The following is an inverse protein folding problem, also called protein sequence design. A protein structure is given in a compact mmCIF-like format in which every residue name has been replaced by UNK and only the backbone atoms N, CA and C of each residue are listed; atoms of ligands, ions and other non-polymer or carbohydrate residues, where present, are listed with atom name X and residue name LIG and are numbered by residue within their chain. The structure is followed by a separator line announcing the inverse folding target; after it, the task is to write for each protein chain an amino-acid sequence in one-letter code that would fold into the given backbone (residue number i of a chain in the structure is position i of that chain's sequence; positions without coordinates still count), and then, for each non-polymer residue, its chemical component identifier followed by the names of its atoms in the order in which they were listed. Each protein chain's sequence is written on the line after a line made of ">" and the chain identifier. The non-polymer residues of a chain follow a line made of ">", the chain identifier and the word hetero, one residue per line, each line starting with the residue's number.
data_IF_856323018271
#
_entry.id   IF_856323018271
#
_cell.length_a   1.000
_cell.length_b   1.000
_cell.length_c   1.000
_cell.angle_alpha   90.00
_cell.angle_beta   90.00
_cell.angle_gamma   90.00
#
_symmetry.space_group_name_H-M   'P 1'
#
loop_
_entity.id
_entity.type
_entity.pdbx_description
1 polymer ?
#
# COMPACT_ATOMS: atom_id res chain seq x y z
N UNK A 1 -8.42 -10.69 16.09
CA UNK A 1 -9.42 -11.83 15.46
C UNK A 1 -8.40 -12.54 14.31
N UNK A 2 -8.60 -14.11 14.25
CA UNK A 2 -8.58 -15.26 13.22
C UNK A 2 -9.56 -15.02 12.27
N UNK A 3 -8.81 -15.42 11.20
CA UNK A 3 -9.64 -15.39 9.75
C UNK A 3 -10.24 -17.26 9.74
N UNK A 4 -11.02 -17.43 10.96
CA UNK A 4 -11.99 -18.51 11.40
C UNK A 4 -13.39 -19.11 10.82
N UNK A 5 -14.32 -18.23 10.90
CA UNK A 5 -15.60 -17.84 10.37
C UNK A 5 -15.82 -16.71 9.50
N UNK A 6 -16.75 -17.59 8.30
CA UNK A 6 -17.36 -16.32 7.76
C UNK A 6 -17.79 -15.00 8.17
N UNK A 7 -18.05 -14.43 9.10
CA UNK A 7 -18.28 -12.82 9.90
C UNK A 7 -17.02 -12.77 9.81
N UNK A 8 -15.64 -13.60 10.06
CA UNK A 8 -14.28 -12.33 9.98
C UNK A 8 -14.05 -12.34 8.84
N UNK A 9 -14.14 -13.49 7.75
CA UNK A 9 -14.19 -12.86 6.28
C UNK A 9 -14.78 -11.98 5.76
N UNK A 10 -15.99 -11.86 6.10
CA UNK A 10 -16.65 -10.59 5.35
C UNK A 10 -16.30 -9.30 6.40
N UNK A 11 -15.55 -9.44 7.28
CA UNK A 11 -15.50 -7.99 8.12
C UNK A 11 -13.91 -7.78 7.09
N UNK A 12 -13.28 -8.78 7.10
CA UNK A 12 -11.93 -8.71 6.70
C UNK A 12 -11.68 -8.25 4.82
N UNK A 13 -12.74 -8.73 4.22
CA UNK A 13 -13.76 -8.18 2.90
C UNK A 13 -13.98 -7.00 2.58
N UNK A 14 -14.51 -6.54 3.86
CA UNK A 14 -15.24 -5.07 3.95
C UNK A 14 -13.89 -4.11 4.00
N UNK A 15 -12.61 -4.82 5.05
CA UNK A 15 -12.08 -3.58 5.41
C UNK A 15 -11.09 -3.43 4.27
N UNK A 16 -10.65 -4.48 3.21
CA UNK A 16 -10.21 -4.98 2.10
C UNK A 16 -10.64 -3.68 1.09
N UNK A 17 -12.19 -4.05 0.88
CA UNK A 17 -12.48 -3.23 -0.12
C UNK A 17 -12.99 -1.27 0.08
N UNK A 18 -12.19 -0.83 1.60
CA UNK A 18 -12.73 0.54 1.68
C UNK A 18 -10.85 0.91 1.79
N UNK A 19 -9.98 0.15 2.08
CA UNK A 19 -8.36 0.60 1.76
C UNK A 19 -8.56 0.45 1.14
N UNK A 20 -8.78 -0.99 -0.64
CA UNK A 20 -8.25 -0.76 -1.73
C UNK A 20 -9.31 0.61 -2.33
N UNK A 21 -10.19 0.98 -2.64
CA UNK A 21 -11.35 2.05 -3.01
C UNK A 21 -10.57 3.01 -2.30
N UNK A 22 -10.12 3.76 -1.07
CA UNK A 22 -10.03 4.45 -0.60
C UNK A 22 -8.23 4.90 -1.23
N UNK A 23 -7.16 3.79 -1.14
CA UNK A 23 -6.16 4.03 -1.80
C UNK A 23 -6.09 4.36 -3.12
N UNK A 24 -6.82 3.65 -3.94
CA UNK A 24 -7.04 4.17 -5.42
C UNK A 24 -7.58 5.32 -5.68
N UNK A 25 -8.54 6.17 -5.25
CA UNK A 25 -8.89 7.24 -5.31
C UNK A 25 -7.45 8.71 -5.06
N UNK A 26 -6.67 8.21 -3.83
CA UNK A 26 -5.45 8.63 -4.02
C UNK A 26 -4.40 8.52 -4.92
N UNK A 27 -4.23 7.25 -5.27
CA UNK A 27 -3.21 6.51 -5.78
C UNK A 27 -3.20 7.06 -7.54
N UNK A 28 -4.66 7.76 -8.11
CA UNK A 28 -4.63 7.61 -9.02
C UNK A 28 -3.77 9.31 -9.43
N UNK A 29 -4.38 10.32 -8.73
CA UNK A 29 -3.57 11.62 -9.06
C UNK A 29 -2.14 11.59 -8.18
N UNK A 30 -1.74 11.10 -7.29
CA UNK A 30 0.08 10.95 -7.04
C UNK A 30 0.74 10.20 -8.35
N UNK A 31 0.19 9.10 -9.04
CA UNK A 31 0.62 8.45 -9.93
C UNK A 31 0.57 9.57 -10.82
N UNK A 32 -0.17 10.13 -11.24
CA UNK A 32 0.02 11.00 -12.33
C UNK A 32 0.44 12.36 -12.12
N UNK A 33 0.73 12.87 -10.95
CA UNK A 33 1.70 13.57 -10.06
C UNK A 33 3.51 13.97 -10.01
N UNK A 34 3.40 12.48 -9.64
CA UNK A 34 4.67 11.64 -9.08
C UNK A 34 5.52 11.34 -10.16
N UNK A 35 4.13 10.04 -10.95
CA UNK A 35 5.39 9.29 -11.92
C UNK A 35 4.71 9.29 -13.40
N UNK A 36 4.09 10.90 -13.54
CA UNK A 36 3.53 10.69 -15.02
C UNK A 36 4.47 10.11 -16.55
N UNK A 37 5.74 10.42 -15.96
CA UNK A 37 6.88 10.14 -17.22
C UNK A 37 7.50 8.60 -16.88
N UNK A 38 7.24 8.08 -15.65
CA UNK A 38 7.63 7.11 -15.44
C UNK A 38 6.73 5.66 -16.18
N UNK A 39 5.48 5.64 -15.47
CA UNK A 39 4.50 4.36 -16.05
C UNK A 39 4.05 4.98 -17.33
N UNK A 40 4.20 6.02 -18.35
CA UNK A 40 3.34 6.55 -19.12
C UNK A 40 4.35 6.72 -20.43
N UNK A 41 5.70 6.95 -20.04
CA UNK A 41 6.34 7.18 -21.53
C UNK A 41 8.13 6.88 -20.46
N UNK A 42 8.16 5.39 -21.31
CA UNK A 42 9.83 4.85 -20.76
C UNK A 42 10.50 5.21 -21.80
N UNK A 43 10.45 6.38 -22.83
CA UNK A 43 11.81 6.85 -23.54
C UNK A 43 11.30 8.54 -23.09
N UNK A 44 10.83 8.75 -21.85
CA UNK A 44 11.09 10.55 -21.79
C UNK A 44 10.55 11.22 -22.62
N UNK A 45 9.82 11.25 -23.94
CA UNK A 45 9.44 12.56 -24.94
C UNK A 45 8.68 13.12 -24.43
N UNK A 46 8.02 12.60 -23.69
CA UNK A 46 7.01 13.87 -23.11
C UNK A 46 6.68 13.95 -21.55
N UNK A 47 6.54 15.13 -20.64
CA UNK A 47 6.16 15.15 -19.25
C UNK A 47 4.65 14.83 -19.07
N UNK A 48 3.75 15.02 -20.00
CA UNK A 48 2.36 14.80 -20.04
C UNK A 48 1.92 13.62 -20.64
N UNK A 49 1.62 12.52 -20.34
CA UNK A 49 0.85 11.49 -21.13
C UNK A 49 -0.57 11.60 -21.15
N UNK A 50 -1.09 11.84 -22.31
CA UNK A 50 -3.00 12.03 -21.84
C UNK A 50 -3.55 10.61 -21.16
N UNK A 51 -4.60 11.07 -20.07
CA UNK A 51 -5.03 10.25 -19.35
C UNK A 51 -5.64 8.57 -20.42
N UNK A 52 -6.01 9.34 -21.33
CA UNK A 52 -6.92 7.97 -22.49
C UNK A 52 -5.24 7.04 -23.03
N UNK A 53 -4.16 7.07 -22.71
CA UNK A 53 -3.29 6.34 -23.24
C UNK A 53 -2.84 5.91 -22.03
N UNK A 54 -3.26 5.75 -20.89
CA UNK A 54 -2.81 4.86 -20.07
C UNK A 54 -3.28 3.90 -19.69
N UNK A 55 -2.48 2.40 -19.62
CA UNK A 55 -2.66 1.44 -19.09
C UNK A 55 -2.78 1.17 -17.60
N UNK A 56 -4.37 1.35 -17.26
CA UNK A 56 -4.31 1.80 -16.00
C UNK A 56 -4.75 0.46 -15.01
N UNK A 57 -5.06 -0.65 -15.71
CA UNK A 57 -5.31 -2.39 -15.44
C UNK A 57 -3.87 -2.98 -14.52
N UNK A 58 -3.05 -2.41 -14.94
CA UNK A 58 -1.74 -3.44 -14.00
C UNK A 58 -1.55 -2.78 -12.87
N UNK A 59 -1.64 -1.02 -13.27
CA UNK A 59 -1.66 -0.24 -11.28
C UNK A 59 -2.58 -0.80 -10.81
N UNK A 60 -3.69 -0.72 -11.29
CA UNK A 60 -4.82 -1.05 -9.96
C UNK A 60 -4.82 -2.80 -9.92
N UNK A 61 -4.32 -3.54 -10.48
CA UNK A 61 -4.66 -5.51 -10.23
C UNK A 61 -3.00 -5.11 -9.14
N UNK A 62 -2.11 -4.27 -9.14
CA UNK A 62 -0.95 -4.26 -8.68
C UNK A 62 -1.20 -4.04 -6.91
N UNK A 63 -1.97 -2.65 -6.99
CA UNK A 63 -2.63 -2.41 -5.82
C UNK A 63 -3.74 -3.04 -5.24
N UNK A 64 -4.61 -4.06 -5.92
CA UNK A 64 -5.34 -4.96 -5.08
C UNK A 64 -4.78 -5.82 -4.19
N UNK A 65 -3.80 -6.66 -5.16
CA UNK A 65 -3.03 -7.32 -4.91
C UNK A 65 -2.26 -7.29 -3.54
N UNK A 66 -1.72 -6.23 -4.02
CA UNK A 66 -0.63 -5.87 -2.09
C UNK A 66 -1.77 -5.47 -1.44
N UNK A 67 -2.48 -4.20 -1.63
CA UNK A 67 -3.27 -4.08 -0.40
C UNK A 67 -4.39 -5.51 0.18
N UNK A 68 -4.69 -6.45 -0.78
CA UNK A 68 -4.98 -7.80 0.14
C UNK A 68 -4.02 -8.43 1.14
N UNK A 69 -2.69 -8.53 0.26
CA UNK A 69 -1.63 -9.51 0.90
C UNK A 69 -1.59 -9.24 2.30
N UNK A 70 -1.48 -7.26 2.29
CA UNK A 70 -1.18 -6.73 3.10
C UNK A 70 -1.96 -6.97 4.82
N UNK A 71 -3.31 -6.56 4.58
CA UNK A 71 -4.97 -6.92 5.21
C UNK A 71 -4.23 -8.58 5.66
N UNK A 72 -3.92 -9.43 4.97
CA UNK A 72 -3.77 -10.78 5.51
C UNK A 72 -2.51 -10.54 6.31
N UNK A 73 -1.18 -10.49 6.67
CA UNK A 73 -0.50 -10.22 7.33
C UNK A 73 -0.97 -9.75 8.56
N UNK A 74 -1.84 -8.10 8.36
CA UNK A 74 -2.03 -7.25 9.60
C UNK A 74 -3.07 -8.48 10.39
N UNK A 75 -4.07 -8.61 9.95
CA UNK A 75 -4.90 -9.57 9.96
C UNK A 75 -4.32 -10.46 10.73
N UNK A 76 -3.49 -11.35 10.41
CA UNK A 76 -2.08 -12.44 11.15
C UNK A 76 -1.71 -11.66 12.41
N UNK A 77 -1.33 -10.64 12.15
CA UNK A 77 -0.26 -10.08 13.15
C UNK A 77 -0.86 -9.51 14.15
N UNK A 78 -2.08 -9.26 14.29
CA UNK A 78 -2.70 -8.27 15.27
C UNK A 78 -2.99 -8.71 16.30
N UNK A 79 -2.19 -9.95 16.64
CA UNK A 79 -2.17 -10.62 18.35
C UNK A 79 -0.70 -10.14 19.25
N UNK A 80 0.18 -9.75 18.15
CA UNK A 80 1.45 -8.71 18.13
C UNK A 80 1.61 -7.16 18.39
N UNK A 81 0.77 -6.56 17.91
CA UNK A 81 0.81 -5.49 17.80
C UNK A 81 -0.70 -4.31 18.72
N UNK A 82 -0.38 -3.14 18.75
CA UNK A 82 -1.44 -2.59 19.96
C UNK A 82 -2.46 -2.42 19.19
N UNK A 83 -3.74 -2.50 19.73
CA UNK A 83 -5.02 -1.86 19.72
C UNK A 83 -4.83 -0.28 18.72
N UNK A 84 -5.79 -0.28 17.69
CA UNK A 84 -6.49 1.59 17.05
C UNK A 84 -5.54 1.72 16.39
N UNK A 85 -5.53 2.77 16.07
CA UNK A 85 -4.63 3.88 15.80
C UNK A 85 -3.29 3.55 15.66
N UNK A 86 -2.12 3.06 16.72
CA UNK A 86 -1.22 3.26 17.10
C UNK A 86 -0.48 1.85 16.45
N UNK A 87 -1.53 0.97 16.65
CA UNK A 87 -1.18 -0.48 15.83
C UNK A 87 -1.07 -0.10 14.20
N UNK A 88 -2.12 0.71 13.98
CA UNK A 88 -1.85 0.79 12.64
C UNK A 88 -0.60 1.41 11.83
N UNK A 89 0.09 2.61 12.57
CA UNK A 89 0.87 3.78 12.51
C UNK A 89 2.30 2.93 12.60
N UNK A 90 2.43 1.69 13.78
CA UNK A 90 3.43 1.16 14.12
C UNK A 90 3.75 -0.12 12.60
N UNK A 91 2.32 -0.79 12.54
CA UNK A 91 2.82 -1.88 11.43
C UNK A 91 2.78 -0.95 10.22
N UNK A 92 2.36 -0.30 9.67
CA UNK A 92 2.84 0.97 8.48
C UNK A 92 4.12 1.22 8.32
N UNK A 93 4.53 1.16 9.48
CA UNK A 93 6.19 1.82 9.91
C UNK A 93 7.17 0.48 9.50
N UNK A 94 6.33 -0.46 10.10
CA UNK A 94 7.60 -1.28 9.99
C UNK A 94 8.04 -2.23 8.95
N UNK A 95 6.01 -2.39 8.10
CA UNK A 95 6.16 -2.79 7.36
C UNK A 95 7.27 -1.97 6.04
N UNK A 96 6.68 -0.71 6.06
CA UNK A 96 7.25 0.14 4.70
C UNK A 96 8.92 0.25 4.78
N UNK A 97 9.52 0.02 6.19
CA UNK A 97 10.97 -0.37 6.24
C UNK A 97 11.42 -1.93 5.84
N UNK A 98 10.90 -2.67 6.25
CA UNK A 98 10.75 -4.26 5.64
C UNK A 98 11.06 -4.22 4.33
N UNK A 99 9.70 -3.80 3.63
CA UNK A 99 9.47 -4.00 2.03
C UNK A 99 9.66 -3.60 0.71
N UNK A 100 10.37 -1.95 1.73
CA UNK A 100 10.52 -0.92 0.34
C UNK A 100 11.71 -0.38 1.17
N UNK A 101 11.35 0.03 2.06
CA UNK A 101 13.21 0.83 2.24
C UNK A 101 14.42 -0.27 2.32
N UNK A 102 14.28 -1.41 2.75
CA UNK A 102 15.98 -2.08 2.66
C UNK A 102 15.92 -2.20 1.52
N UNK A 103 15.02 -3.31 0.74
CA UNK A 103 15.28 -3.76 -0.43
C UNK A 103 15.72 -3.10 -1.66
N UNK A 104 14.94 -1.43 -1.56
CA UNK A 104 15.54 -0.33 -2.29
C UNK A 104 17.19 0.11 -2.03
N UNK A 105 17.44 0.33 -0.14
CA UNK A 105 18.96 0.44 0.30
C UNK A 105 19.75 -0.41 -1.14
N UNK A 106 19.67 -2.03 -0.56
CA UNK A 106 20.53 -3.10 -1.23
C UNK A 106 20.31 -2.53 -3.06
N UNK A 107 19.14 -2.58 -3.79
CA UNK A 107 19.62 -2.15 -4.78
C UNK A 107 20.24 -1.33 -5.51
N UNK A 108 20.15 -0.44 -4.51
CA UNK A 108 20.96 1.15 -5.70
C UNK A 108 21.86 0.57 -4.92
N UNK A 109 22.80 0.18 -4.27
CA UNK A 109 23.69 -0.29 -3.41
C UNK A 109 24.91 -1.32 -4.42
N UNK A 110 23.83 -2.09 -5.18
CA UNK A 110 24.37 -3.38 -5.85
C UNK A 110 24.49 -2.95 -6.89
N UNK A 111 23.16 -2.51 -7.26
CA UNK A 111 23.20 -2.51 -8.81
C UNK A 111 23.32 -1.17 -9.74
N UNK A 112 22.84 -0.06 -8.81
CA UNK A 112 22.79 1.18 -9.48
C UNK A 112 22.04 1.15 -10.57
N UNK A 113 21.05 0.55 -10.82
CA UNK A 113 20.34 0.56 -12.31
C UNK A 113 19.26 1.36 -12.19
N UNK A 114 18.98 1.92 -10.70
CA UNK A 114 17.71 3.06 -11.03
C UNK A 114 18.16 4.23 -10.52
N UNK A 115 17.80 5.92 -10.77
CA UNK A 115 18.36 6.90 -10.58
C UNK A 115 17.50 6.50 -9.29
N UNK A 116 18.74 7.18 -8.00
CA UNK A 116 18.29 7.40 -6.79
C UNK A 116 17.35 8.15 -6.18
N UNK A 117 16.56 9.36 -7.13
CA UNK A 117 15.65 10.49 -6.84
C UNK A 117 14.39 9.53 -7.51
N UNK A 118 14.31 8.56 -8.32
CA UNK A 118 13.11 7.46 -8.40
C UNK A 118 12.67 6.85 -7.43
N UNK A 119 13.63 5.75 -7.40
CA UNK A 119 13.29 5.04 -5.82
C UNK A 119 13.28 5.13 -4.83
N UNK A 120 13.65 6.53 -4.51
CA UNK A 120 12.93 7.07 -3.43
C UNK A 120 11.56 7.80 -3.55
N UNK A 121 11.13 8.52 -4.46
CA UNK A 121 9.60 8.64 -4.79
C UNK A 121 8.71 7.65 -4.89
N UNK A 122 9.05 6.25 -5.40
CA UNK A 122 8.59 5.13 -5.20
C UNK A 122 8.49 4.10 -3.95
N UNK A 123 9.66 3.89 -3.05
CA UNK A 123 9.32 3.86 -1.39
C UNK A 123 8.88 5.03 -0.34
N UNK A 124 8.55 6.17 -0.84
CA UNK A 124 7.39 6.88 -0.18
C UNK A 124 6.25 6.64 -0.59
N UNK A 125 5.56 6.15 -1.97
CA UNK A 125 4.54 6.19 -2.60
C UNK A 125 4.03 4.90 -1.96
N UNK A 126 4.74 3.86 -1.47
CA UNK A 126 4.74 3.16 -1.30
C UNK A 126 4.39 2.39 -0.01
N UNK A 127 5.14 3.59 1.04
CA UNK A 127 5.30 3.72 2.03
C UNK A 127 3.94 4.43 2.42
N UNK A 128 3.25 5.60 1.65
CA UNK A 128 1.74 5.98 2.02
C UNK A 128 0.99 4.72 1.55
N UNK A 129 1.15 4.26 0.96
CA UNK A 129 -0.03 2.91 0.54
C UNK A 129 0.01 2.18 1.84
N UNK A 130 0.81 1.10 2.60
CA UNK A 130 1.08 0.45 3.70
C UNK A 130 0.35 1.17 4.69
N UNK A 131 0.65 2.69 4.75
CA UNK A 131 0.45 3.33 6.23
C UNK A 131 -0.98 3.73 6.15
N UNK A 132 -1.60 3.99 5.14
CA UNK A 132 -3.28 3.84 4.78
C UNK A 132 -3.94 2.98 4.97
N UNK A 133 -3.41 1.71 4.31
CA UNK A 133 -3.99 0.45 4.33
C UNK A 133 -3.38 0.21 5.94
N UNK A 134 -2.51 0.12 6.38
CA UNK A 134 -3.01 -0.13 7.95
C UNK A 134 -3.39 0.45 8.81
N UNK A 135 -3.41 1.43 8.69
CA UNK A 135 -4.91 2.31 9.68
C UNK A 135 -6.18 1.79 9.65
N UNK A 136 -6.17 1.73 8.20
CA UNK A 136 -7.79 0.88 7.92
C UNK A 136 -8.13 -0.26 8.61
N UNK A 137 -7.10 -1.10 8.44
CA UNK A 137 -6.80 -2.98 8.74
C UNK A 137 -6.70 -2.69 10.68
N UNK A 138 -5.75 -2.28 11.08
CA UNK A 138 -5.49 -1.55 12.59
C UNK A 138 -7.19 -1.14 13.36
N UNK A 139 -7.50 -0.34 12.39
CA UNK A 139 -8.92 0.89 12.96
C UNK A 139 -9.96 -0.55 13.20
N UNK A 140 -10.25 -0.42 14.75
CA UNK A 140 -11.44 -1.73 15.03
C UNK A 140 -12.45 -0.79 15.75
N UNK A 141 -13.93 -0.19 15.74
CA UNK A 141 -14.67 -0.09 16.26
C UNK A 141 -14.70 -0.24 17.92
N UNK A 142 -14.60 0.09 18.50
CA UNK A 142 -14.89 -0.50 19.98
C UNK A 142 -15.59 -1.56 20.63
N UNK A 143 -17.14 -1.81 19.79
CA UNK A 143 -17.76 -2.37 19.93
C UNK A 143 -17.63 -4.12 20.28
N UNK A 144 -16.70 -4.05 20.93
CA UNK A 144 -16.32 -5.95 21.00
C UNK A 144 -15.83 -6.53 21.49
N UNK A 145 -15.13 -5.57 22.73
CA UNK A 145 -15.00 -6.13 25.01
C UNK A 145 -15.59 -5.92 25.52
N UNK A 146 -17.16 -5.56 25.21
CA UNK A 146 -17.94 -5.61 26.17
C UNK A 146 -19.03 -7.54 26.44
N UNK A 147 -18.10 -8.58 26.67
CA UNK A 147 -18.89 -10.03 27.40
C UNK A 147 -18.59 -9.97 28.76
#
# INVERSE_FOLDING_TARGET
>A
MGLRNSKDWNRFLLRFFVAFGFWEVVSIPLRTLLFSVFYYDPLFRSFFVPITEIFWIGPIVADLIQVFFLGLMITFARAALPIGILGGILAGFVFSVAAFVAPILSVLHLTRAIPTQIAWLWVFYQSVLILIASLIYSYSSEEEETY
#
